data_IF_938271980292
#
_entry.id   IF_938271980292
#
_cell.length_a   1.000
_cell.length_b   1.000
_cell.length_c   1.000
_cell.angle_alpha   90.00
_cell.angle_beta   90.00
_cell.angle_gamma   90.00
#
_symmetry.space_group_name_H-M   'P 1'
#
loop_
_entity.id
_entity.type
_entity.pdbx_description
1 polymer ?
#
# COMPACT_ATOMS: atom_id res chain seq x y z
N UNK A 1 -1.43 3.94 7.83
CA UNK A 1 0.21 3.33 7.27
C UNK A 1 -0.35 4.19 5.86
N UNK A 2 0.88 4.83 5.27
CA UNK A 2 1.02 5.92 4.33
C UNK A 2 2.22 4.94 3.23
N UNK A 3 1.72 5.12 1.96
CA UNK A 3 2.65 4.18 1.00
C UNK A 3 3.91 4.52 0.92
N UNK A 4 4.45 5.50 1.41
CA UNK A 4 5.65 5.41 1.64
C UNK A 4 6.57 4.40 3.22
N UNK A 5 5.81 4.43 3.94
CA UNK A 5 6.13 3.49 4.81
C UNK A 5 5.61 1.84 4.54
N UNK A 6 4.60 1.83 3.89
CA UNK A 6 4.09 0.42 2.95
C UNK A 6 5.77 -0.32 2.00
N UNK A 7 5.99 0.99 1.21
CA UNK A 7 7.37 0.44 0.37
C UNK A 7 8.29 0.12 1.42
N UNK A 8 8.54 0.57 2.40
CA UNK A 8 9.86 0.52 3.18
C UNK A 8 9.45 -0.65 4.02
N UNK A 9 8.19 -0.84 4.59
CA UNK A 9 8.06 -2.09 5.09
C UNK A 9 8.14 -3.57 3.70
N UNK A 10 7.75 -3.55 2.65
CA UNK A 10 7.90 -4.66 1.51
C UNK A 10 9.52 -4.42 1.23
N UNK A 11 10.25 -3.70 1.17
CA UNK A 11 11.77 -3.45 1.14
C UNK A 11 12.37 -4.50 2.18
N UNK A 12 11.97 -4.10 3.16
CA UNK A 12 12.45 -5.14 4.52
C UNK A 12 11.81 -6.58 4.58
N UNK A 13 11.04 -6.88 3.94
CA UNK A 13 10.18 -7.80 4.36
C UNK A 13 10.76 -9.00 2.93
N UNK A 14 10.91 -8.15 2.16
CA UNK A 14 11.55 -8.88 0.59
C UNK A 14 13.14 -9.26 1.27
N UNK A 15 13.89 -8.15 1.81
CA UNK A 15 15.60 -8.29 1.86
C UNK A 15 15.72 -9.85 3.28
N UNK A 16 14.88 -9.36 4.00
CA UNK A 16 14.41 -10.89 4.87
C UNK A 16 14.34 -11.94 4.64
N UNK A 17 13.19 -12.10 3.50
CA UNK A 17 12.89 -13.00 2.70
C UNK A 17 14.21 -13.78 1.62
N UNK A 18 15.18 -12.90 0.77
CA UNK A 18 15.69 -12.88 -0.01
C UNK A 18 16.81 -13.92 0.87
N UNK A 19 17.14 -13.68 1.68
CA UNK A 19 18.58 -13.32 2.52
C UNK A 19 18.37 -14.46 4.06
N UNK A 20 17.05 -15.01 3.90
CA UNK A 20 16.46 -15.92 4.89
C UNK A 20 16.63 -15.46 6.06
N UNK A 21 16.18 -14.35 6.53
CA UNK A 21 16.18 -13.63 7.58
C UNK A 21 15.09 -13.53 8.25
N UNK A 22 14.81 -12.75 9.80
CA UNK A 22 13.37 -12.65 9.83
C UNK A 22 12.73 -10.59 9.76
N UNK A 23 12.13 -10.54 10.04
CA UNK A 23 11.22 -9.91 9.22
C UNK A 23 10.21 -9.53 11.01
N UNK A 24 10.84 -8.13 11.48
CA UNK A 24 10.40 -8.00 12.67
C UNK A 24 9.41 -6.95 12.77
N UNK A 25 8.88 -6.58 13.52
CA UNK A 25 8.16 -5.22 13.81
C UNK A 25 7.67 -4.40 14.86
N UNK A 26 8.18 -3.40 15.17
CA UNK A 26 8.27 -2.47 16.47
C UNK A 26 7.24 -0.99 16.11
N UNK A 27 6.21 -1.22 16.99
CA UNK A 27 5.63 0.13 17.40
C UNK A 27 6.34 1.48 18.28
N UNK A 28 6.57 2.55 17.34
CA UNK A 28 7.19 3.72 18.22
C UNK A 28 6.35 4.26 19.35
N UNK A 29 5.96 4.00 19.86
CA UNK A 29 4.70 4.73 20.81
C UNK A 29 5.10 5.10 21.69
N UNK A 30 6.31 5.95 21.97
CA UNK A 30 7.05 6.92 22.83
C UNK A 30 6.45 8.26 22.91
N UNK A 31 5.67 8.73 21.57
CA UNK A 31 4.68 9.89 21.85
C UNK A 31 3.25 9.38 22.13
N UNK A 32 2.62 9.20 23.22
CA UNK A 32 1.25 8.42 24.09
C UNK A 32 0.32 9.15 22.87
N UNK A 33 0.12 10.83 23.10
CA UNK A 33 -1.01 11.26 22.97
C UNK A 33 -0.98 10.93 20.56
N UNK A 34 -0.11 10.49 20.07
CA UNK A 34 -0.29 10.36 18.57
C UNK A 34 -0.29 8.80 18.64
N UNK A 35 -0.11 7.78 19.56
CA UNK A 35 0.38 6.57 18.97
C UNK A 35 -1.25 6.13 20.16
N UNK A 36 -2.48 6.68 19.20
CA UNK A 36 -3.63 5.49 19.67
C UNK A 36 -3.82 3.93 19.38
N UNK A 37 -4.54 3.39 20.06
CA UNK A 37 -4.71 2.00 19.70
C UNK A 37 -5.13 2.10 17.89
N UNK A 38 -6.29 3.03 18.28
CA UNK A 38 -6.63 3.32 16.79
C UNK A 38 -5.61 3.22 15.18
N UNK A 39 -4.61 3.92 15.38
CA UNK A 39 -3.49 4.20 14.87
C UNK A 39 -2.53 3.27 14.45
N UNK A 40 -2.39 2.41 15.75
CA UNK A 40 -1.81 1.11 15.20
C UNK A 40 -2.16 0.14 14.39
N UNK A 41 -3.74 -0.22 14.99
CA UNK A 41 -4.51 -1.16 14.27
C UNK A 41 -4.43 -0.82 12.55
N UNK A 42 -4.55 0.34 12.46
CA UNK A 42 -4.22 0.42 10.98
C UNK A 42 -3.28 0.19 10.57
N UNK A 43 -2.08 -0.03 10.97
CA UNK A 43 -0.64 -0.49 10.53
C UNK A 43 -1.18 -1.84 10.27
N UNK A 44 -1.59 -2.57 11.66
CA UNK A 44 -1.51 -3.80 11.57
C UNK A 44 -2.71 -4.48 10.35
N UNK A 45 -3.63 -3.85 10.02
CA UNK A 45 -4.54 -3.89 9.17
C UNK A 45 -3.58 -3.92 7.91
N UNK A 46 -3.11 -2.45 7.31
CA UNK A 46 -2.45 -2.33 6.56
C UNK A 46 -1.37 -3.48 6.04
N UNK A 47 -0.23 -4.10 7.12
CA UNK A 47 0.44 -5.06 6.84
C UNK A 47 -0.26 -6.19 5.84
N UNK A 48 -0.95 -6.79 6.96
CA UNK A 48 -1.83 -7.91 7.48
C UNK A 48 -2.71 -8.13 5.85
N UNK A 49 -2.96 -6.85 4.84
CA UNK A 49 -3.61 -6.80 3.64
C UNK A 49 -2.67 -6.95 2.75
N UNK A 50 -1.64 -6.35 2.93
CA UNK A 50 -0.12 -6.63 1.69
C UNK A 50 0.54 -8.10 2.39
N UNK A 51 -0.23 -8.74 3.24
CA UNK A 51 0.19 -9.92 3.55
C UNK A 51 2.08 -9.92 3.56
N UNK A 52 2.43 -8.43 4.73
CA UNK A 52 3.55 -8.72 5.28
C UNK A 52 3.42 -8.84 6.89
N UNK A 53 3.65 -9.95 7.14
CA UNK A 53 3.41 -10.78 8.27
C UNK A 53 4.53 -10.69 8.77
N UNK A 54 4.68 -10.04 10.11
CA UNK A 54 6.15 -10.03 10.92
C UNK A 54 6.65 -11.67 11.90
N UNK A 55 7.68 -11.91 11.58
CA UNK A 55 8.04 -13.58 11.94
C UNK A 55 7.85 -13.51 13.40
N UNK A 56 7.82 -12.26 14.50
CA UNK A 56 7.59 -12.39 16.04
C UNK A 56 6.74 -11.36 16.60
N UNK A 57 6.55 -11.67 17.60
CA UNK A 57 5.48 -10.55 18.39
C UNK A 57 5.47 -9.02 18.27
N UNK A 58 5.13 -8.67 17.85
CA UNK A 58 5.65 -7.00 17.78
C UNK A 58 5.93 -6.27 19.62
N UNK A 59 7.22 -5.72 19.48
CA UNK A 59 7.51 -4.99 19.98
C UNK A 59 7.13 -3.74 20.45
N UNK A 60 6.72 -3.29 21.67
CA UNK A 60 6.25 -1.73 21.90
C UNK A 60 7.21 -0.90 22.45
N UNK A 61 7.68 0.10 22.06
CA UNK A 61 8.51 1.00 22.36
C UNK A 61 9.05 1.74 23.69
N UNK A 62 7.52 2.08 24.10
CA UNK A 62 7.20 2.58 25.33
C UNK A 62 7.56 1.46 26.65
N UNK A 63 7.32 0.41 26.41
CA UNK A 63 7.20 -0.52 27.28
C UNK A 63 9.01 -0.92 27.77
N UNK A 64 9.86 -0.57 26.56
CA UNK A 64 11.46 -0.72 27.03
C UNK A 64 11.61 0.47 27.89
N UNK A 65 11.13 1.16 28.27
CA UNK A 65 11.64 2.64 28.99
C UNK A 65 12.61 2.40 29.89
N UNK A 66 12.62 1.82 30.25
CA UNK A 66 13.50 1.25 31.57
C UNK A 66 15.31 0.79 31.05
N UNK A 67 14.87 -0.20 30.55
CA UNK A 67 16.02 -0.70 29.22
C UNK A 67 16.27 0.51 28.55
N UNK A 68 15.94 1.42 28.05
CA UNK A 68 16.66 2.76 27.65
C UNK A 68 17.33 3.53 28.42
N UNK A 69 16.80 3.37 29.82
CA UNK A 69 17.44 4.35 30.64
C UNK A 69 18.74 3.66 31.34
N UNK A 70 18.60 2.13 31.55
CA UNK A 70 20.24 1.37 32.03
C UNK A 70 21.13 1.57 30.59
N UNK A 71 20.55 1.71 29.52
CA UNK A 71 21.89 1.94 28.26
C UNK A 71 22.45 3.83 28.82
N UNK A 72 21.77 4.34 29.17
CA UNK A 72 22.23 5.66 29.67
C UNK A 72 23.00 5.80 30.74
N UNK A 73 22.77 4.74 31.59
CA UNK A 73 23.45 4.86 33.02
C UNK A 73 24.98 4.22 32.41
N UNK A 74 24.76 3.27 31.54
CA UNK A 74 26.09 2.37 30.93
C UNK A 74 26.91 3.51 30.06
N UNK A 75 26.32 4.09 29.47
CA UNK A 75 26.84 5.46 28.71
C UNK A 75 27.40 6.16 29.89
N UNK A 76 26.86 6.98 30.93
CA UNK A 76 27.49 7.29 31.49
C UNK A 76 29.18 7.11 32.58
N UNK A 77 28.84 5.96 33.15
CA UNK A 77 29.93 5.37 33.02
C UNK A 77 31.11 5.19 32.57
N UNK A 78 30.61 5.31 31.17
CA UNK A 78 31.76 4.57 29.93
C UNK A 78 32.60 6.00 29.90
N UNK A 79 31.96 7.28 30.21
CA UNK A 79 32.65 8.43 29.97
C UNK A 79 32.07 9.00 28.72
N UNK A 80 30.87 8.32 27.80
CA UNK A 80 30.66 8.82 26.45
C UNK A 80 29.31 9.64 26.68
N UNK A 81 28.61 9.94 27.70
CA UNK A 81 27.38 10.68 28.23
C UNK A 81 27.88 11.50 29.35
N UNK A 82 27.31 12.22 29.39
CA UNK A 82 27.02 13.74 30.65
C UNK A 82 25.80 14.24 31.20
N UNK A 83 25.89 14.85 32.23
CA UNK A 83 24.40 14.99 32.61
C UNK A 83 24.95 16.86 32.07
N UNK A 84 23.76 17.15 31.62
CA UNK A 84 23.55 18.92 31.06
C UNK A 84 22.33 19.89 31.74
N UNK A 85 22.88 20.42 32.94
CA UNK A 85 22.26 21.50 33.54
C UNK A 85 21.70 22.33 33.37
N UNK A 86 21.86 22.82 31.58
CA UNK A 86 21.53 24.13 31.04
C UNK A 86 19.92 24.28 31.94
N UNK A 87 19.50 25.60 32.34
CA UNK A 87 18.25 26.21 32.13
C UNK A 87 17.68 26.41 30.90
N UNK A 88 16.62 26.31 30.50
CA UNK A 88 15.85 26.81 28.95
C UNK A 88 16.64 27.80 28.87
N UNK A 89 16.49 29.10 29.43
CA UNK A 89 17.32 30.43 29.64
C UNK A 89 18.42 30.08 29.03
N UNK A 90 19.40 29.58 29.82
CA UNK A 90 21.10 28.93 29.56
C UNK A 90 20.80 28.62 28.11
N UNK A 91 20.17 27.67 27.46
CA UNK A 91 19.80 27.20 26.69
C UNK A 91 20.23 27.62 25.41
N UNK A 92 18.66 28.74 25.25
CA UNK A 92 18.50 29.73 24.37
C UNK A 92 19.72 30.94 24.34
N UNK A 93 19.69 31.57 24.95
CA UNK A 93 21.35 31.81 25.21
C UNK A 93 22.44 31.31 24.35
N UNK A 94 22.96 30.14 24.55
CA UNK A 94 23.82 29.60 23.73
C UNK A 94 23.32 29.23 22.36
N UNK A 95 22.09 28.79 22.06
CA UNK A 95 21.67 29.18 20.75
C UNK A 95 22.10 30.11 19.89
N UNK A 96 21.46 30.79 20.43
CA UNK A 96 22.15 32.23 19.78
C UNK A 96 23.43 32.89 19.64
N UNK A 97 24.15 32.09 20.61
CA UNK A 97 26.04 32.39 20.34
C UNK A 97 26.20 31.54 19.23
N UNK A 98 25.76 30.10 19.06
CA UNK A 98 26.24 28.97 18.55
C UNK A 98 25.67 29.68 17.19
N UNK A 99 24.41 30.33 16.73
CA UNK A 99 24.28 30.58 15.58
C UNK A 99 25.40 32.11 14.89
N UNK A 100 25.39 32.74 15.90
CA UNK A 100 26.60 33.96 15.09
C UNK A 100 27.79 33.33 15.10
N UNK A 101 28.26 32.53 15.91
CA UNK A 101 29.28 31.63 15.45
C UNK A 101 29.34 30.97 14.34
N UNK A 102 28.74 30.15 13.93
CA UNK A 102 28.49 29.18 12.68
C UNK A 102 28.55 27.85 13.36
N UNK A 103 28.38 27.61 14.54
CA UNK A 103 28.56 26.50 15.13
C UNK A 103 27.33 25.56 15.72
N UNK A 104 27.49 24.28 15.87
CA UNK A 104 26.75 23.99 16.89
C UNK A 104 26.22 24.18 17.99
N UNK A 105 25.73 24.03 19.19
CA UNK A 105 25.20 24.19 20.54
C UNK A 105 26.03 23.48 21.33
N UNK A 106 26.57 23.90 21.85
CA UNK A 106 27.63 22.81 23.29
C UNK A 106 27.38 23.30 24.20
N UNK A 107 27.28 22.41 25.36
CA UNK A 107 27.05 22.72 26.58
C UNK A 107 28.22 22.80 27.57
N UNK A 108 28.35 23.90 28.16
CA UNK A 108 29.43 24.21 29.16
C UNK A 108 29.07 22.97 30.36
N UNK A 109 28.42 22.15 30.49
CA UNK A 109 28.81 20.94 31.48
C UNK A 109 29.75 19.93 30.82
N UNK A 110 29.27 19.53 29.57
CA UNK A 110 29.84 18.63 28.86
C UNK A 110 31.55 18.06 29.62
N UNK A 111 32.14 19.06 30.11
CA UNK A 111 33.72 18.52 30.73
C UNK A 111 33.65 18.87 32.16
N UNK A 112 32.51 19.44 32.53
CA UNK A 112 32.41 19.91 33.46
C UNK A 112 31.85 18.90 34.72
N UNK A 113 32.49 18.30 35.64
CA UNK A 113 31.59 17.58 36.54
C UNK A 113 30.07 18.48 37.33
N UNK A 114 29.42 17.28 38.28
CA UNK A 114 27.99 18.41 38.51
C UNK A 114 28.58 19.35 39.42
N UNK A 115 29.42 19.42 40.28
CA UNK A 115 29.70 20.46 40.90
C UNK A 115 27.97 21.36 41.68
N UNK A 116 28.10 22.46 42.02
CA UNK A 116 26.58 23.25 43.03
C UNK A 116 25.58 22.13 41.85
N UNK A 117 25.51 21.84 40.92
CA UNK A 117 24.07 21.82 40.32
C UNK A 117 24.12 20.57 40.68
N UNK A 118 24.20 19.45 41.35
CA UNK A 118 23.74 18.77 42.57
C UNK A 118 22.43 19.08 42.61
N UNK A 119 20.81 18.09 42.12
CA UNK A 119 19.77 18.37 42.45
C UNK A 119 19.02 19.34 41.48
N UNK A 120 19.99 19.87 40.59
CA UNK A 120 19.17 20.40 39.94
C UNK A 120 18.03 19.91 38.80
N UNK A 121 17.47 19.90 37.83
CA UNK A 121 17.13 19.35 36.89
C UNK A 121 17.67 19.33 35.73
N UNK A 122 18.09 18.37 34.87
CA UNK A 122 18.96 18.00 33.62
C UNK A 122 18.73 17.10 32.54
N UNK A 123 19.52 17.21 31.47
CA UNK A 123 19.13 16.14 30.72
C UNK A 123 20.23 15.38 30.01
N UNK A 124 20.36 14.33 30.02
CA UNK A 124 21.26 13.53 29.15
C UNK A 124 21.70 13.59 27.89
N UNK A 125 23.31 13.83 27.72
CA UNK A 125 23.34 14.26 26.61
C UNK A 125 24.65 13.49 25.76
N UNK A 126 24.82 12.94 24.45
CA UNK A 126 26.13 11.99 24.54
C UNK A 126 26.79 12.96 24.01
N UNK A 127 28.30 12.42 24.31
CA UNK A 127 29.29 12.97 24.20
C UNK A 127 30.17 13.06 22.79
N UNK A 128 29.12 13.94 21.89
CA UNK A 128 29.75 13.29 20.48
C UNK A 128 31.03 14.15 20.08
N UNK A 129 32.32 13.36 19.63
CA UNK A 129 33.32 13.97 18.75
C UNK A 129 33.24 14.98 18.28
N UNK A 130 34.44 16.07 18.56
CA UNK A 130 33.62 17.38 18.01
C UNK A 130 35.02 17.39 16.33
N UNK A 131 35.92 16.72 16.51
CA UNK A 131 37.00 16.53 15.52
C UNK A 131 36.79 15.61 14.28
N UNK A 132 36.94 15.35 13.25
CA UNK A 132 37.26 14.54 12.50
C UNK A 132 35.69 14.35 11.69
N UNK A 133 35.38 13.09 11.45
CA UNK A 133 34.27 12.60 10.65
C UNK A 133 33.30 11.51 11.26
N UNK A 134 32.16 11.26 11.01
CA UNK A 134 31.60 10.27 10.99
C UNK A 134 31.14 9.65 9.61
N UNK A 135 31.58 7.88 9.36
CA UNK A 135 30.71 7.67 7.96
C UNK A 135 30.09 6.88 8.86
N UNK A 136 29.09 6.93 7.82
CA UNK A 136 28.02 6.06 7.18
C UNK A 136 28.13 5.81 6.04
N UNK A 137 28.61 4.01 5.90
CA UNK A 137 28.65 3.01 5.29
C UNK A 137 27.33 2.63 4.18
N UNK A 138 25.75 3.62 3.58
CA UNK A 138 24.96 3.51 3.17
C UNK A 138 24.95 2.55 1.64
N UNK A 139 24.01 1.31 1.57
CA UNK A 139 24.19 0.58 0.86
C UNK A 139 23.25 1.07 -0.39
N UNK A 140 22.71 2.13 -0.80
CA UNK A 140 21.95 2.74 -1.62
C UNK A 140 22.60 4.38 -1.81
N UNK A 141 23.26 4.77 -1.07
CA UNK A 141 23.67 5.92 -1.20
C UNK A 141 25.20 6.37 -1.49
N UNK A 142 25.74 5.22 -0.51
CA UNK A 142 26.91 5.17 -0.24
C UNK A 142 27.79 5.54 0.10
N UNK A 143 29.07 5.91 0.53
CA UNK A 143 29.71 6.58 1.98
C UNK A 143 28.81 7.71 1.70
N UNK A 144 28.13 8.12 3.32
CA UNK A 144 28.08 9.71 3.55
C UNK A 144 29.23 9.90 4.76
N UNK A 145 30.13 11.09 4.72
CA UNK A 145 30.84 11.75 5.42
C UNK A 145 29.90 13.16 6.49
N UNK A 146 29.52 13.05 7.56
CA UNK A 146 29.50 13.96 8.60
C UNK A 146 30.36 14.44 9.26
N UNK A 147 30.94 15.92 9.28
CA UNK A 147 31.55 16.73 9.83
C UNK A 147 31.11 16.55 11.37
N UNK A 148 32.03 16.05 12.35
CA UNK A 148 31.58 16.06 13.90
C UNK A 148 31.90 17.65 14.40
N UNK A 149 32.30 18.65 13.72
CA UNK A 149 32.23 19.71 14.15
C UNK A 149 30.61 20.08 13.89
N UNK A 150 29.86 19.68 13.37
CA UNK A 150 28.61 20.09 12.91
C UNK A 150 27.29 18.88 13.29
N UNK A 151 27.95 17.95 13.84
CA UNK A 151 27.05 17.30 15.17
C UNK A 151 27.18 17.71 16.35
N UNK A 152 25.42 17.94 17.09
CA UNK A 152 25.61 18.61 18.59
C UNK A 152 25.85 17.47 19.32
N UNK A 153 25.68 17.37 20.48
CA UNK A 153 25.49 16.61 21.34
C UNK A 153 24.38 15.98 22.12
N UNK A 154 23.73 14.84 21.05
CA UNK A 154 22.11 14.92 21.06
C UNK A 154 21.65 14.51 22.37
N UNK A 155 20.86 14.70 22.65
CA UNK A 155 20.14 14.28 24.02
C UNK A 155 19.44 12.90 24.33
N UNK A 156 20.31 12.23 24.98
CA UNK A 156 19.58 10.67 24.94
C UNK A 156 18.45 10.45 25.92
N UNK A 157 18.30 11.41 27.26
CA UNK A 157 17.35 11.34 28.35
C UNK A 157 16.52 12.42 28.64
N UNK A 158 15.29 12.97 27.89
CA UNK A 158 15.02 14.45 28.67
C UNK A 158 15.05 14.68 30.06
N UNK A 159 14.30 15.73 30.41
CA UNK A 159 14.40 16.03 32.35
C UNK A 159 13.25 15.36 33.10
N UNK A 160 12.36 14.73 32.09
CA UNK A 160 11.82 13.25 32.75
C UNK A 160 11.94 12.38 32.81
N UNK A 161 12.91 12.18 32.21
CA UNK A 161 13.93 10.87 32.38
C UNK A 161 12.91 9.94 31.01
N UNK A 162 12.27 10.65 30.27
CA UNK A 162 11.56 9.78 28.90
C UNK A 162 13.43 9.55 28.20
N UNK A 163 13.11 8.79 26.98
CA UNK A 163 14.34 8.50 26.39
C UNK A 163 13.99 9.15 24.75
N UNK A 164 14.68 9.68 24.21
CA UNK A 164 14.57 10.51 23.00
C UNK A 164 14.52 9.20 21.60
N UNK A 165 13.70 9.65 20.71
CA UNK A 165 13.75 8.86 19.39
C UNK A 165 15.19 7.92 19.26
N UNK A 166 15.82 8.38 18.81
CA UNK A 166 17.62 8.33 18.26
C UNK A 166 18.42 7.43 19.22
N UNK A 167 17.99 7.48 20.66
CA UNK A 167 18.41 6.57 21.89
C UNK A 167 17.52 5.02 22.21
N UNK A 168 16.34 4.97 22.03
CA UNK A 168 15.41 3.83 21.92
C UNK A 168 15.53 3.54 20.55
N UNK A 169 15.54 3.80 19.53
CA UNK A 169 15.78 2.96 18.69
C UNK A 169 16.81 1.92 18.69
N UNK A 170 18.47 2.91 18.83
CA UNK A 170 19.37 2.50 18.80
C UNK A 170 19.52 0.90 19.71
N UNK A 171 18.98 1.39 21.15
CA UNK A 171 18.72 0.02 22.06
C UNK A 171 17.88 -0.96 21.35
N UNK A 172 16.83 -0.40 20.59
CA UNK A 172 16.32 -1.52 20.57
C UNK A 172 16.60 -2.24 18.90
N UNK A 173 16.79 -1.32 18.41
CA UNK A 173 17.57 -2.42 17.33
C UNK A 173 18.74 -3.24 17.72
N UNK A 174 19.42 -2.89 18.96
CA UNK A 174 20.46 -4.01 18.93
C UNK A 174 19.96 -4.95 20.11
N UNK A 175 19.32 -4.47 20.75
CA UNK A 175 18.75 -5.94 21.73
C UNK A 175 17.47 -6.50 20.54
N UNK A 176 17.18 -6.17 20.16
CA UNK A 176 16.59 -7.13 18.63
C UNK A 176 17.08 -7.78 17.68
N UNK A 177 18.60 -7.54 17.90
CA UNK A 177 19.74 -8.30 16.55
C UNK A 177 19.19 -7.81 15.65
N UNK A 178 18.56 -6.95 15.13
CA UNK A 178 18.69 -5.81 14.31
C UNK A 178 20.26 -5.64 13.24
N UNK A 179 20.01 -6.32 12.05
CA UNK A 179 21.28 -6.24 11.67
C UNK A 179 21.80 -4.81 10.36
N UNK A 180 20.35 -4.48 9.71
CA UNK A 180 20.04 -3.96 8.34
C UNK A 180 18.98 -3.25 9.04
N UNK A 181 19.40 -1.57 8.92
CA UNK A 181 18.11 -0.48 9.18
C UNK A 181 18.02 -0.43 7.20
N UNK A 182 16.80 -0.32 7.30
CA UNK A 182 16.31 -0.04 5.80
C UNK A 182 15.02 0.65 5.98
N UNK A 183 15.48 2.45 5.68
CA UNK A 183 14.37 2.99 6.09
C UNK A 183 14.31 4.81 5.33
N UNK A 184 13.71 5.64 5.38
CA UNK A 184 13.84 6.76 4.50
C UNK A 184 14.79 7.68 4.64
N UNK A 185 15.23 8.55 3.28
CA UNK A 185 16.58 8.82 3.42
C UNK A 185 16.34 10.50 3.83
N UNK A 186 15.27 10.95 4.49
CA UNK A 186 14.76 11.88 5.60
C UNK A 186 15.59 11.37 6.68
N UNK A 187 15.72 10.22 7.21
CA UNK A 187 16.50 9.46 8.32
C UNK A 187 17.79 9.74 8.50
N UNK A 188 18.47 9.95 6.80
CA UNK A 188 20.25 10.14 6.66
C UNK A 188 21.13 10.62 7.80
N UNK A 189 20.76 11.78 8.55
CA UNK A 189 20.97 12.77 9.14
C UNK A 189 21.30 12.37 10.85
N UNK A 190 20.13 11.40 10.92
CA UNK A 190 20.02 10.53 12.25
C UNK A 190 20.98 9.43 12.00
N UNK A 191 21.24 8.85 10.82
CA UNK A 191 22.58 7.66 10.93
C UNK A 191 23.97 8.01 11.32
N UNK A 192 24.15 8.83 11.77
CA UNK A 192 25.75 9.50 12.16
C UNK A 192 25.40 9.37 13.65
N UNK A 193 24.50 9.96 14.06
CA UNK A 193 24.13 10.56 15.56
C UNK A 193 24.07 9.20 16.40
N UNK A 194 23.20 7.92 15.60
CA UNK A 194 22.86 6.53 15.94
C UNK A 194 23.67 5.96 16.10
N UNK A 195 25.01 6.06 14.80
CA UNK A 195 26.29 5.33 14.62
C UNK A 195 26.92 5.23 16.08
N UNK A 196 27.12 7.02 16.44
CA UNK A 196 27.91 7.54 17.61
C UNK A 196 27.34 6.74 19.07
N UNK A 197 26.19 6.40 18.97
CA UNK A 197 25.50 5.58 20.42
C UNK A 197 26.22 4.26 20.30
N UNK A 198 25.70 3.67 19.00
CA UNK A 198 26.61 2.06 19.08
C UNK A 198 27.95 2.53 19.51
N UNK A 199 28.88 2.79 18.73
CA UNK A 199 30.13 3.19 18.99
C UNK A 199 30.62 3.49 20.55
N UNK A 200 29.48 4.41 21.07
CA UNK A 200 29.89 4.53 22.53
C UNK A 200 29.38 3.45 23.57
N UNK A 201 28.61 2.40 23.07
CA UNK A 201 28.05 1.54 23.66
C UNK A 201 29.23 0.05 23.64
N UNK A 202 29.84 0.08 22.06
CA UNK A 202 30.50 -0.62 21.76
C UNK A 202 29.78 -1.41 21.27
N UNK A 203 28.97 -1.59 20.82
CA UNK A 203 28.28 -1.87 19.90
C UNK A 203 28.25 -2.43 18.60
N UNK A 204 27.92 -3.37 17.62
CA UNK A 204 28.28 -3.24 15.97
C UNK A 204 27.42 -2.30 15.27
N UNK A 205 27.89 -1.75 14.65
CA UNK A 205 26.86 -1.12 14.30
C UNK A 205 26.25 -1.40 12.57
N UNK A 206 24.67 -1.85 12.56
CA UNK A 206 24.53 -2.59 11.76
C UNK A 206 24.32 -1.83 9.82
N UNK A 207 24.03 -2.17 9.26
CA UNK A 207 24.51 -1.75 7.78
C UNK A 207 23.30 -1.09 7.49
N UNK A 208 23.42 0.43 7.71
CA UNK A 208 22.48 1.05 6.82
C UNK A 208 22.43 1.08 5.30
N UNK A 209 20.94 1.68 4.96
CA UNK A 209 20.05 1.51 3.77
C UNK A 209 19.12 2.70 3.58
N UNK A 210 19.31 4.15 3.49
CA UNK A 210 18.55 4.85 2.93
C UNK A 210 17.53 5.29 2.18
N UNK A 211 16.67 4.82 1.86
CA UNK A 211 15.71 4.37 0.55
C UNK A 211 15.24 5.91 -0.03
N UNK A 212 15.02 6.17 -1.08
CA UNK A 212 14.79 7.86 -1.62
C UNK A 212 12.93 8.28 -1.48
N UNK A 213 12.94 9.51 -1.55
CA UNK A 213 11.56 9.86 -1.23
C UNK A 213 10.63 9.06 -2.46
N UNK A 214 9.64 9.24 -1.93
CA UNK A 214 8.59 8.76 -3.37
C UNK A 214 7.84 10.48 -3.11
N UNK A 215 8.39 10.95 -4.98
CA UNK A 215 7.12 11.63 -5.15
C UNK A 215 5.97 12.04 -6.01
N UNK A 216 5.38 12.84 -5.84
CA UNK A 216 4.13 12.82 -6.50
C UNK A 216 4.55 12.92 -8.43
N UNK A 217 3.30 13.09 -9.72
CA UNK A 217 3.66 13.20 -10.36
C UNK A 217 3.94 14.51 -11.33
N UNK A 218 3.98 15.48 -9.71
CA UNK A 218 4.38 16.78 -10.78
C UNK A 218 5.82 16.96 -10.25
N UNK A 219 6.89 15.65 -9.14
CA UNK A 219 8.04 16.03 -8.78
C UNK A 219 8.25 16.79 -8.15
N UNK A 220 6.85 17.10 -6.62
CA UNK A 220 7.30 17.76 -5.34
C UNK A 220 7.08 16.18 -4.61
N UNK A 221 7.80 16.49 -3.43
CA UNK A 221 7.05 14.94 -2.02
C UNK A 221 6.00 15.17 -2.34
N UNK A 222 5.33 13.47 -1.89
CA UNK A 222 4.04 12.76 -2.44
C UNK A 222 3.63 13.45 -1.08
N UNK A 223 2.31 13.84 -1.39
CA UNK A 223 1.26 14.29 -0.45
C UNK A 223 -0.30 14.22 -0.70
N UNK A 224 -0.92 14.24 0.58
CA UNK A 224 -2.21 14.43 0.24
C UNK A 224 -3.18 14.76 -0.99
N UNK A 225 -2.45 15.68 -1.53
CA UNK A 225 -3.42 16.28 -3.04
C UNK A 225 -2.73 15.56 -4.11
N UNK A 226 -1.80 14.71 -3.91
CA UNK A 226 -1.45 13.74 -5.24
C UNK A 226 -2.15 12.44 -4.89
N UNK A 227 -3.00 12.80 -4.08
CA UNK A 227 -3.73 11.11 -4.33
C UNK A 227 -3.16 10.59 -3.48
N UNK A 228 -2.18 10.75 -2.87
CA UNK A 228 -1.30 9.76 -1.67
C UNK A 228 -2.56 9.28 -0.26
N UNK A 229 -2.73 8.34 -0.17
CA UNK A 229 -3.90 7.40 0.70
C UNK A 229 -3.12 6.55 1.64
N UNK A 230 -3.49 6.29 2.54
CA UNK A 230 -3.65 5.34 3.51
C UNK A 230 -3.38 4.47 2.52
N UNK A 231 -2.63 2.92 2.77
CA UNK A 231 -2.67 1.70 2.08
C UNK A 231 -4.06 0.93 2.60
N UNK A 232 -4.67 1.09 3.63
CA UNK A 232 -6.00 0.90 3.66
C UNK A 232 -6.69 1.45 2.59
N UNK A 233 -6.99 2.40 2.11
CA UNK A 233 -7.96 2.91 1.35
C UNK A 233 -7.50 2.67 -0.17
N UNK A 234 -6.44 2.04 -0.79
CA UNK A 234 -6.18 1.43 -1.97
C UNK A 234 -6.97 -0.17 -2.24
N UNK A 235 -7.61 -0.40 -0.70
CA UNK A 235 -8.17 -1.90 -0.66
C UNK A 235 -9.30 -1.41 -0.60
N UNK A 236 -10.07 -0.32 -0.19
CA UNK A 236 -11.26 -0.01 -0.34
C UNK A 236 -11.73 0.77 -1.74
N UNK A 237 -10.71 1.17 -2.72
CA UNK A 237 -10.37 1.53 -3.83
C UNK A 237 -10.23 0.21 -5.11
N UNK A 238 -10.74 -0.94 -4.31
CA UNK A 238 -10.52 -2.20 -5.23
C UNK A 238 -9.33 -2.77 -5.38
N UNK A 239 -8.23 -2.20 -5.28
CA UNK A 239 -6.75 -2.62 -5.50
C UNK A 239 -6.51 -4.06 -4.98
N UNK A 240 -6.10 -4.98 -5.63
CA UNK A 240 -5.48 -6.33 -5.37
C UNK A 240 -4.11 -6.08 -4.18
N UNK A 241 -3.94 -7.17 -3.08
CA UNK A 241 -2.89 -6.67 -2.60
C UNK A 241 -1.48 -6.93 -3.35
N UNK A 242 -1.51 -8.09 -3.86
CA UNK A 242 -0.38 -8.35 -5.34
C UNK A 242 0.13 -7.30 -6.06
N UNK A 243 -1.23 -6.64 -6.83
CA UNK A 243 -0.88 -5.74 -7.38
C UNK A 243 -0.05 -4.42 -6.40
N UNK A 244 -0.70 -4.34 -5.39
CA UNK A 244 0.34 -3.26 -4.55
C UNK A 244 1.75 -3.36 -4.47
N UNK A 245 1.85 -4.99 -4.06
CA UNK A 245 3.48 -5.04 -3.66
C UNK A 245 3.99 -4.87 -4.98
N UNK A 246 3.90 -5.46 -6.25
CA UNK A 246 4.40 -5.47 -7.34
C UNK A 246 4.59 -3.84 -7.82
N UNK A 247 3.82 -3.08 -7.79
CA UNK A 247 3.68 -1.32 -7.66
C UNK A 247 4.70 -0.91 -6.66
N UNK A 248 4.67 -1.23 -5.52
CA UNK A 248 5.40 -0.35 -4.33
C UNK A 248 6.77 -0.92 -4.54
N UNK A 249 7.14 -2.27 -5.36
CA UNK A 249 8.48 -2.69 -5.23
C UNK A 249 9.13 -1.58 -6.73
N UNK A 250 7.83 -1.38 -7.55
CA UNK A 250 8.76 -0.81 -8.62
C UNK A 250 9.09 0.76 -8.57
N UNK A 251 8.48 1.38 -7.22
CA UNK A 251 8.79 2.17 -6.56
C UNK A 251 10.32 2.65 -6.05
N UNK A 252 11.36 2.22 -7.07
CA UNK A 252 12.96 2.47 -6.34
C UNK A 252 13.69 1.30 -6.33
N UNK A 253 12.91 0.04 -7.00
CA UNK A 253 13.47 -0.81 -7.74
C UNK A 253 13.04 -2.01 -8.59
N UNK A 254 13.95 -2.81 -9.32
CA UNK A 254 13.78 -3.36 -10.62
C UNK A 254 14.11 -4.64 -10.81
N UNK A 255 14.06 -5.43 -11.55
CA UNK A 255 15.01 -6.03 -12.20
C UNK A 255 14.85 -6.68 -13.68
N UNK A 256 15.75 -5.69 -13.91
CA UNK A 256 15.77 -5.51 -15.75
C UNK A 256 14.48 -4.99 -16.29
N UNK A 257 13.85 -5.25 -17.33
CA UNK A 257 12.93 -4.97 -18.10
C UNK A 257 11.46 -5.35 -17.77
N UNK A 258 11.87 -6.14 -16.24
CA UNK A 258 10.51 -6.78 -15.93
C UNK A 258 9.49 -5.78 -14.99
N UNK A 259 8.26 -6.08 -15.74
CA UNK A 259 7.36 -4.59 -15.20
C UNK A 259 6.53 -5.27 -14.16
N UNK A 260 6.10 -7.26 -14.69
CA UNK A 260 5.06 -8.05 -13.28
C UNK A 260 5.84 -8.99 -13.25
N UNK A 261 5.95 -9.12 -11.73
CA UNK A 261 6.70 -10.19 -11.55
C UNK A 261 5.99 -10.96 -9.65
N UNK A 262 6.35 -12.04 -9.89
CA UNK A 262 5.40 -12.64 -8.48
C UNK A 262 6.12 -12.70 -7.16
N UNK A 263 5.47 -12.86 -6.29
CA UNK A 263 6.46 -12.48 -4.86
C UNK A 263 7.53 -13.25 -4.67
N UNK A 264 7.60 -14.42 -4.83
CA UNK A 264 8.85 -15.75 -5.52
C UNK A 264 9.55 -14.92 -6.02
N UNK A 265 9.55 -14.66 -7.50
CA UNK A 265 10.27 -13.72 -7.82
C UNK A 265 10.77 -12.65 -7.64
N UNK A 266 9.93 -11.97 -6.98
CA UNK A 266 10.33 -10.63 -6.15
C UNK A 266 11.34 -10.90 -4.84
N UNK A 267 11.27 -12.11 -4.25
CA UNK A 267 12.15 -12.28 -3.27
C UNK A 267 13.21 -13.08 -3.83
N UNK A 268 13.40 -13.82 -4.72
CA UNK A 268 14.80 -14.42 -5.41
C UNK A 268 15.55 -12.93 -5.93
N UNK A 269 14.78 -11.94 -6.46
CA UNK A 269 15.47 -10.88 -7.46
C UNK A 269 16.17 -9.75 -6.39
N UNK A 270 15.38 -9.65 -5.40
CA UNK A 270 15.34 -8.40 -4.60
C UNK A 270 16.77 -8.45 -3.74
N UNK A 271 18.07 -7.41 -4.24
CA UNK A 271 18.83 -6.86 -3.52
C UNK A 271 18.52 -5.50 -3.10
N UNK A 272 19.28 -5.16 -1.95
CA UNK A 272 19.03 -3.58 -1.17
C UNK A 272 19.74 -3.19 -2.26
N UNK A 273 21.16 -3.21 -2.71
CA UNK A 273 22.22 -2.64 -3.69
C UNK A 273 21.54 -2.46 -4.71
N UNK A 274 20.52 -2.77 -5.12
CA UNK A 274 20.20 -2.71 -6.59
C UNK A 274 18.73 -1.65 -6.70
N UNK A 275 18.60 -0.94 -5.48
CA UNK A 275 17.87 -0.09 -4.91
C UNK A 275 18.17 1.10 -5.26
N UNK A 276 17.37 1.98 -6.57
CA UNK A 276 17.70 3.42 -7.17
C UNK A 276 17.98 4.47 -6.22
N UNK A 277 19.00 5.11 -5.81
CA UNK A 277 19.22 6.18 -5.25
C UNK A 277 18.43 7.54 -5.44
N UNK A 278 17.53 7.64 -6.58
CA UNK A 278 16.67 8.83 -6.99
C UNK A 278 15.69 8.42 -6.50
N UNK A 279 14.51 9.66 -6.26
CA UNK A 279 13.38 9.50 -6.08
C UNK A 279 12.53 8.92 -6.78
N UNK A 280 11.61 8.01 -6.62
CA UNK A 280 10.78 7.06 -7.72
C UNK A 280 9.30 8.30 -7.99
N UNK A 281 8.59 8.39 -8.54
CA UNK A 281 7.44 9.08 -9.07
C UNK A 281 6.01 8.21 -9.34
N UNK A 282 5.03 8.41 -8.79
CA UNK A 282 4.00 7.53 -8.51
C UNK A 282 3.70 7.90 -9.87
N UNK A 283 3.05 6.65 -10.19
CA UNK A 283 2.20 6.77 -11.57
C UNK A 283 0.85 6.00 -11.16
N UNK A 284 -0.34 6.84 -11.32
CA UNK A 284 -2.00 6.04 -10.83
C UNK A 284 -2.11 5.75 -12.22
N UNK A 285 -1.94 5.22 -13.42
CA UNK A 285 -2.19 4.86 -14.90
C UNK A 285 -1.05 3.34 -14.85
N UNK A 286 -0.25 3.40 -14.61
CA UNK A 286 0.70 1.68 -14.39
C UNK A 286 0.23 1.20 -12.92
N UNK A 287 -0.15 1.52 -12.37
CA UNK A 287 -0.74 0.62 -10.79
C UNK A 287 -2.57 0.38 -11.15
N UNK A 288 -2.96 0.77 -12.10
CA UNK A 288 -4.39 1.18 -12.49
C UNK A 288 -3.86 -0.52 -13.88
N UNK A 289 -3.07 -0.21 -14.90
CA UNK A 289 -2.49 -1.40 -15.35
C UNK A 289 -2.37 -3.18 -14.79
N UNK A 290 -0.86 -2.67 -13.96
CA UNK A 290 -0.44 -3.72 -13.07
C UNK A 290 -2.35 -4.44 -12.66
N UNK A 291 -2.52 -3.85 -11.87
CA UNK A 291 -4.33 -4.11 -10.94
C UNK A 291 -4.89 -4.99 -12.14
N UNK A 292 -5.03 -4.53 -13.01
CA UNK A 292 -6.37 -5.25 -14.47
C UNK A 292 -5.28 -6.73 -14.12
N UNK A 293 -4.20 -6.54 -14.77
CA UNK A 293 -3.15 -7.89 -14.94
C UNK A 293 -3.75 -8.46 -13.77
N UNK A 294 -3.24 -8.28 -12.48
CA UNK A 294 -3.71 -9.33 -11.24
C UNK A 294 -5.11 -9.87 -11.76
N UNK A 295 -6.01 -8.77 -12.03
CA UNK A 295 -7.50 -9.01 -11.47
C UNK A 295 -7.68 -9.88 -13.10
N UNK A 296 -7.52 -10.22 -14.07
CA UNK A 296 -7.28 -11.45 -14.98
C UNK A 296 -6.45 -12.26 -14.75
N UNK A 297 -5.20 -12.89 -13.97
CA UNK A 297 -4.87 -13.99 -14.07
C UNK A 297 -5.44 -14.44 -12.25
N UNK A 298 -6.26 -13.76 -11.47
CA UNK A 298 -7.25 -14.01 -10.41
C UNK A 298 -7.75 -15.01 -10.13
N UNK A 299 -8.08 -15.93 -9.17
CA UNK A 299 -9.03 -17.38 -9.44
C UNK A 299 -10.18 -16.59 -9.57
N UNK A 300 -11.20 -17.36 -9.92
CA UNK A 300 -12.58 -16.77 -10.63
C UNK A 300 -13.16 -17.26 -8.97
N UNK A 301 -13.65 -17.87 -8.38
CA UNK A 301 -13.62 -18.18 -7.11
C UNK A 301 -13.27 -17.07 -5.91
N UNK A 302 -11.73 -16.45 -6.05
CA UNK A 302 -11.45 -15.59 -5.24
C UNK A 302 -12.07 -14.69 -5.59
N UNK A 303 -12.23 -13.88 -6.81
CA UNK A 303 -12.94 -12.76 -7.31
C UNK A 303 -14.69 -12.53 -7.05
N UNK A 304 -15.13 -13.77 -7.52
CA UNK A 304 -16.51 -14.09 -6.72
C UNK A 304 -16.92 -13.89 -5.34
N UNK A 305 -15.98 -14.07 -4.63
CA UNK A 305 -16.05 -13.93 -3.02
C UNK A 305 -15.80 -12.31 -2.62
N UNK A 306 -14.97 -11.48 -3.55
CA UNK A 306 -14.61 -10.24 -3.00
C UNK A 306 -15.84 -9.35 -3.77
N UNK A 307 -15.88 -9.85 -4.96
CA UNK A 307 -17.27 -8.85 -5.46
C UNK A 307 -18.04 -8.96 -4.80
N UNK A 308 -18.88 -9.79 -4.39
CA UNK A 308 -19.83 -10.46 -3.93
C UNK A 308 -19.96 -9.68 -2.48
N UNK A 309 -18.57 -9.52 -1.56
CA UNK A 309 -18.69 -8.42 -0.27
C UNK A 309 -19.00 -7.31 -0.77
N UNK A 310 -18.01 -6.65 -1.86
CA UNK A 310 -18.40 -5.32 -2.66
C UNK A 310 -19.77 -4.82 -2.60
N UNK A 311 -20.68 -6.01 -3.49
CA UNK A 311 -21.97 -5.97 -3.59
C UNK A 311 -22.86 -5.50 -2.15
N UNK A 312 -22.64 -6.74 -1.28
CA UNK A 312 -23.20 -6.06 0.13
C UNK A 312 -22.65 -5.13 0.65
N UNK A 313 -21.42 -4.35 0.43
CA UNK A 313 -21.21 -2.97 1.16
C UNK A 313 -21.76 -2.24 0.72
N UNK A 314 -22.13 -2.38 -0.56
CA UNK A 314 -23.67 -1.02 -1.34
C UNK A 314 -25.02 -1.73 -1.24
N UNK A 315 -25.43 -2.09 -0.09
CA UNK A 315 -26.60 -2.75 0.70
C UNK A 315 -27.31 -3.21 -0.34
N UNK A 316 -26.24 -4.05 -1.65
CA UNK A 316 -27.03 -5.26 -2.39
C UNK A 316 -26.64 -6.82 -2.14
N UNK A 317 -27.75 -6.69 -1.32
CA UNK A 317 -28.08 -7.93 -0.82
C UNK A 317 -28.12 -9.48 -1.97
N UNK A 318 -26.95 -10.42 -1.73
CA UNK A 318 -27.22 -11.54 -2.30
C UNK A 318 -27.96 -12.54 -2.01
N UNK A 319 -28.27 -13.22 -2.88
CA UNK A 319 -29.57 -14.45 -2.67
C UNK A 319 -28.78 -15.59 -3.04
N UNK A 320 -29.50 -16.97 -2.80
CA UNK A 320 -29.16 -18.13 -2.83
C UNK A 320 -28.72 -18.11 -4.63
N UNK A 321 -27.74 -18.68 -5.10
CA UNK A 321 -27.48 -19.00 -6.59
C UNK A 321 -26.57 -17.48 -7.11
N UNK A 322 -26.94 -16.78 -6.00
CA UNK A 322 -26.07 -15.51 -6.65
C UNK A 322 -24.65 -15.37 -6.96
N UNK A 323 -23.76 -16.29 -5.73
CA UNK A 323 -22.49 -16.75 -6.40
C UNK A 323 -22.14 -17.44 -7.75
N UNK A 324 -23.00 -18.30 -8.13
CA UNK A 324 -22.67 -18.99 -9.17
C UNK A 324 -22.99 -18.40 -10.43
N UNK A 325 -24.03 -17.23 -10.17
CA UNK A 325 -23.85 -16.21 -11.70
C UNK A 325 -22.56 -15.42 -11.61
N UNK A 326 -22.17 -14.90 -10.55
CA UNK A 326 -21.13 -13.81 -10.62
C UNK A 326 -19.76 -15.25 -11.24
N UNK A 327 -19.23 -16.02 -10.34
CA UNK A 327 -18.54 -16.92 -11.17
C UNK A 327 -18.49 -17.19 -12.54
N UNK A 328 -19.64 -17.35 -12.98
CA UNK A 328 -19.62 -17.39 -14.36
C UNK A 328 -20.02 -15.88 -15.22
N UNK A 329 -20.51 -14.96 -14.76
CA UNK A 329 -19.97 -13.75 -15.44
C UNK A 329 -18.19 -13.29 -15.38
N UNK A 330 -18.12 -13.24 -14.42
CA UNK A 330 -16.53 -12.87 -13.84
C UNK A 330 -15.58 -12.96 -14.94
N UNK A 331 -15.34 -14.00 -15.51
CA UNK A 331 -14.40 -14.40 -16.73
C UNK A 331 -14.76 -13.54 -18.13
N UNK A 332 -15.47 -13.04 -17.79
CA UNK A 332 -16.57 -12.43 -19.35
C UNK A 332 -16.55 -11.22 -19.47
N UNK A 333 -16.31 -10.77 -17.92
CA UNK A 333 -16.25 -8.99 -17.99
C UNK A 333 -14.82 -8.67 -17.20
N UNK A 334 -13.98 -9.14 -16.35
CA UNK A 334 -12.77 -8.82 -15.99
C UNK A 334 -11.95 -7.87 -16.54
N UNK A 335 -11.71 -8.95 -18.25
CA UNK A 335 -10.58 -7.85 -18.78
C UNK A 335 -10.92 -6.20 -18.74
N UNK A 336 -11.81 -6.12 -18.85
CA UNK A 336 -11.85 -4.42 -18.79
C UNK A 336 -12.15 -3.66 -17.35
N UNK A 337 -11.90 -4.59 -16.63
CA UNK A 337 -11.90 -3.72 -15.18
C UNK A 337 -10.49 -3.26 -14.42
N UNK A 338 -10.05 -2.09 -14.02
CA UNK A 338 -8.95 -1.79 -13.86
C UNK A 338 -8.67 -2.15 -11.94
N UNK A 339 -10.10 -1.88 -11.48
CA UNK A 339 -9.99 -2.51 -10.01
C UNK A 339 -11.40 -3.47 -9.67
N UNK A 340 -11.59 -4.39 -8.28
CA UNK A 340 -12.95 -5.00 -8.05
C UNK A 340 -13.69 -4.04 -8.05
N UNK A 341 -14.12 -2.79 -8.04
CA UNK A 341 -15.09 -1.77 -8.17
C UNK A 341 -15.56 -1.95 -9.15
N UNK A 342 -14.95 -1.42 -10.53
CA UNK A 342 -15.29 -1.85 -11.61
C UNK A 342 -15.35 -3.23 -12.22
N UNK A 343 -14.78 -4.17 -11.62
CA UNK A 343 -15.68 -5.49 -12.00
C UNK A 343 -17.00 -5.63 -11.04
N UNK A 344 -17.08 -5.31 -9.99
CA UNK A 344 -18.60 -5.46 -9.66
C UNK A 344 -19.83 -5.03 -10.44
N UNK A 345 -18.69 -3.11 -10.81
CA UNK A 345 -20.00 -2.56 -11.28
C UNK A 345 -20.19 -3.77 -12.96
N UNK A 346 -19.82 -3.81 -13.76
CA UNK A 346 -19.74 -4.72 -14.62
C UNK A 346 -20.64 -5.97 -14.16
N UNK A 347 -20.91 -6.31 -13.26
CA UNK A 347 -21.44 -7.55 -12.67
C UNK A 347 -23.00 -7.33 -12.24
N UNK A 348 -23.51 -5.99 -12.28
CA UNK A 348 -24.37 -5.63 -11.52
C UNK A 348 -25.93 -6.08 -12.28
N UNK A 349 -25.81 -6.10 -13.63
CA UNK A 349 -26.85 -6.65 -15.06
C UNK A 349 -27.23 -8.28 -14.20
N UNK A 350 -26.04 -8.76 -14.21
CA UNK A 350 -26.48 -10.58 -13.83
C UNK A 350 -27.33 -10.34 -12.62
N UNK A 351 -27.02 -9.55 -11.31
CA UNK A 351 -27.69 -9.56 -10.45
C UNK A 351 -29.10 -9.09 -10.05
N UNK A 352 -29.19 -8.13 -11.10
CA UNK A 352 -30.55 -7.39 -11.55
C UNK A 352 -31.79 -8.77 -11.53
N UNK A 353 -33.05 -7.98 -10.90
CA UNK A 353 -34.33 -9.29 -10.77
C UNK A 353 -35.52 -8.97 -11.81
N UNK A 354 -35.76 -9.93 -12.16
CA UNK A 354 -36.45 -9.99 -13.46
C UNK A 354 -38.38 -9.39 -12.64
N UNK A 355 -39.32 -8.45 -13.30
CA UNK A 355 -39.18 -7.85 -14.76
C UNK A 355 -37.92 -6.57 -14.32
N UNK A 356 -37.14 -6.24 -15.38
CA UNK A 356 -36.05 -5.30 -15.25
C UNK A 356 -36.58 -3.63 -15.55
N UNK A 357 -36.23 -3.48 -14.50
CA UNK A 357 -36.46 -1.30 -14.70
C UNK A 357 -35.16 -1.26 -15.92
N UNK A 358 -36.02 -0.55 -17.11
CA UNK A 358 -34.98 0.19 -18.35
C UNK A 358 -35.00 1.43 -18.20
N UNK A 359 -33.76 1.88 -18.54
CA UNK A 359 -33.63 3.22 -18.87
C UNK A 359 -34.29 3.79 -20.05
N UNK A 360 -35.11 5.28 -20.01
CA UNK A 360 -35.48 5.80 -21.16
C UNK A 360 -34.90 5.57 -22.47
N UNK A 361 -33.33 5.51 -22.37
CA UNK A 361 -32.47 5.07 -23.39
C UNK A 361 -32.77 3.95 -23.90
N UNK A 362 -32.81 2.80 -23.07
CA UNK A 362 -32.72 1.42 -23.59
C UNK A 362 -34.54 0.89 -24.11
N UNK A 363 -35.30 1.78 -23.42
CA UNK A 363 -36.48 1.71 -24.23
C UNK A 363 -36.77 2.33 -25.31
N UNK A 364 -36.16 3.48 -25.59
CA UNK A 364 -35.88 3.87 -27.16
C UNK A 364 -35.65 3.02 -28.09
N UNK A 365 -34.65 2.26 -28.10
CA UNK A 365 -34.42 1.05 -28.86
C UNK A 365 -34.98 -0.08 -29.15
N UNK A 366 -36.37 0.14 -28.38
CA UNK A 366 -37.43 -0.87 -28.73
C UNK A 366 -38.83 -0.74 -29.30
N UNK A 367 -38.79 -0.28 -31.03
CA UNK A 367 -39.67 0.03 -31.47
C UNK A 367 -39.75 -1.03 -32.04
N UNK A 368 -41.60 -1.30 -33.11
CA UNK A 368 -41.86 -2.46 -33.45
C UNK A 368 -41.17 -3.42 -34.04
N UNK A 369 -40.59 -2.45 -35.18
CA UNK A 369 -39.53 -3.55 -36.52
C UNK A 369 -38.74 -3.90 -35.13
N UNK A 370 -37.77 -3.36 -34.36
CA UNK A 370 -36.88 -3.92 -33.05
C UNK A 370 -37.52 -5.67 -32.25
N UNK A 371 -38.70 -5.03 -32.10
CA UNK A 371 -39.37 -5.91 -31.39
C UNK A 371 -39.64 -7.14 -31.90
N UNK A 372 -40.34 -7.20 -33.08
CA UNK A 372 -40.56 -8.04 -33.66
C UNK A 372 -39.68 -8.76 -34.59
N UNK A 373 -38.11 -8.38 -34.65
CA UNK A 373 -36.87 -8.88 -35.01
C UNK A 373 -36.28 -9.70 -33.45
N UNK A 374 -36.47 -9.54 -32.38
CA UNK A 374 -35.86 -9.98 -31.30
C UNK A 374 -36.88 -10.68 -30.57
N UNK A 375 -38.31 -10.81 -30.89
CA UNK A 375 -38.89 -12.33 -30.96
C UNK A 375 -38.57 -13.17 -31.90
N UNK A 376 -38.16 -12.96 -33.01
CA UNK A 376 -37.65 -14.07 -33.83
C UNK A 376 -36.08 -14.51 -33.32
N UNK A 377 -35.66 -13.82 -32.88
CA UNK A 377 -33.90 -14.27 -32.20
C UNK A 377 -33.93 -14.93 -31.17
N UNK A 378 -34.94 -14.66 -30.46
CA UNK A 378 -35.72 -15.42 -28.84
C UNK A 378 -35.84 -16.72 -29.37
N UNK A 379 -36.33 -17.43 -30.38
CA UNK A 379 -36.88 -18.15 -30.96
C UNK A 379 -35.59 -19.16 -31.69
N UNK A 380 -34.71 -18.78 -31.77
CA UNK A 380 -32.93 -19.06 -32.44
C UNK A 380 -32.65 -19.06 -31.10
N UNK A 381 -32.48 -18.33 -30.30
CA UNK A 381 -31.54 -18.69 -29.10
C UNK A 381 -32.13 -19.37 -28.48
N UNK A 382 -33.26 -20.10 -28.21
CA UNK A 382 -33.89 -21.22 -27.48
C UNK A 382 -33.67 -22.49 -28.19
N UNK A 383 -33.56 -22.61 -29.21
CA UNK A 383 -32.66 -23.83 -30.15
C UNK A 383 -31.22 -23.74 -29.77
N UNK A 384 -30.56 -23.12 -29.54
CA UNK A 384 -29.25 -23.20 -29.18
C UNK A 384 -28.93 -24.47 -28.00
N UNK A 385 -28.19 -25.68 -28.48
CA UNK A 385 -28.49 -26.40 -27.70
C UNK A 385 -26.85 -26.18 -26.87
N UNK A 386 -25.77 -25.70 -27.15
CA UNK A 386 -24.47 -25.50 -26.82
C UNK A 386 -24.68 -23.79 -25.94
N UNK A 387 -24.68 -23.55 -25.34
CA UNK A 387 -25.01 -22.25 -24.29
C UNK A 387 -23.23 -21.79 -24.07
N UNK A 388 -22.69 -21.68 -25.17
CA UNK A 388 -21.39 -20.94 -25.33
C UNK A 388 -20.91 -19.85 -25.99
N UNK A 389 -19.86 -18.93 -25.31
CA UNK A 389 -20.03 -17.83 -26.26
C UNK A 389 -19.70 -18.01 -28.14
N UNK A 390 -18.45 -18.66 -28.46
CA UNK A 390 -18.82 -19.33 -29.53
C UNK A 390 -19.54 -19.35 -30.35
N UNK A 391 -20.87 -20.19 -29.85
CA UNK A 391 -22.28 -21.18 -30.18
C UNK A 391 -23.02 -19.74 -30.34
N UNK A 392 -23.69 -18.91 -29.63
CA UNK A 392 -24.02 -17.93 -29.79
C UNK A 392 -23.47 -16.99 -30.35
N UNK A 393 -22.40 -16.53 -30.13
CA UNK A 393 -22.00 -15.45 -31.55
C UNK A 393 -22.28 -15.98 -32.81
N UNK A 394 -22.30 -17.29 -33.38
CA UNK A 394 -22.02 -17.48 -34.63
C UNK A 394 -24.07 -17.56 -34.68
N UNK A 395 -24.28 -17.96 -33.76
CA UNK A 395 -26.14 -17.52 -34.31
C UNK A 395 -26.49 -16.52 -34.34
N UNK A 396 -26.01 -15.40 -33.60
CA UNK A 396 -26.34 -14.21 -33.71
C UNK A 396 -25.81 -13.75 -34.93
N UNK A 397 -24.71 -13.86 -35.62
CA UNK A 397 -24.13 -13.38 -37.26
C UNK A 397 -25.30 -13.63 -37.81
N UNK A 398 -25.02 -15.46 -38.02
CA UNK A 398 -26.01 -16.01 -38.57
C UNK A 398 -28.00 -15.36 -38.79
N UNK A 399 -28.22 -15.40 -37.74
CA UNK A 399 -29.46 -14.46 -37.91
C UNK A 399 -29.31 -13.09 -38.49
N UNK A 400 -28.13 -12.25 -38.05
CA UNK A 400 -28.20 -10.96 -38.77
C UNK A 400 -28.25 -10.98 -40.59
N UNK A 401 -27.46 -12.32 -40.98
CA UNK A 401 -27.71 -12.46 -42.16
C UNK A 401 -28.86 -13.20 -42.20
N UNK A 402 -29.71 -13.96 -42.23
CA UNK A 402 -31.04 -14.24 -42.81
C UNK A 402 -31.92 -12.71 -42.41
N UNK A 403 -31.74 -11.92 -41.37
CA UNK A 403 -32.80 -10.76 -41.58
C UNK A 403 -32.22 -10.20 -42.58
N UNK A 404 -30.88 -10.14 -43.65
CA UNK A 404 -30.50 -8.88 -44.28
C UNK A 404 -30.06 -7.84 -43.92
N UNK A 405 -29.65 -7.71 -42.32
CA UNK A 405 -29.03 -6.45 -41.63
C UNK A 405 -27.82 -6.07 -40.49
N UNK A 406 -27.56 -5.73 -40.17
CA UNK A 406 -26.15 -5.72 -39.78
C UNK A 406 -26.93 -5.53 -38.41
N UNK A 407 -25.38 -6.56 -37.03
CA UNK A 407 -25.98 -6.65 -36.12
C UNK A 407 -26.33 -5.24 -34.75
N UNK A 408 -25.72 -3.87 -35.53
CA UNK A 408 -25.71 -2.61 -35.13
C UNK A 408 -27.26 -2.39 -35.25
N UNK A 409 -28.19 -3.03 -35.72
CA UNK A 409 -29.79 -2.32 -36.06
C UNK A 409 -30.48 -3.41 -34.77
N UNK A 410 -30.33 -4.70 -34.44
CA UNK A 410 -30.63 -5.44 -33.16
C UNK A 410 -29.87 -5.22 -31.74
N UNK A 411 -28.59 -4.94 -31.97
CA UNK A 411 -27.52 -5.46 -30.78
C UNK A 411 -28.05 -4.48 -30.13
N UNK A 412 -28.00 -3.24 -29.93
CA UNK A 412 -27.94 -2.16 -28.69
C UNK A 412 -29.54 -2.54 -28.07
N UNK A 413 -30.21 -2.99 -28.71
CA UNK A 413 -31.99 -3.21 -28.01
C UNK A 413 -31.76 -4.68 -27.31
N UNK A 414 -31.08 -5.41 -28.10
CA UNK A 414 -30.85 -7.09 -26.89
C UNK A 414 -30.05 -6.84 -26.00
N UNK A 415 -29.03 -5.78 -26.44
CA UNK A 415 -28.12 -5.99 -24.71
C UNK A 415 -28.98 -4.79 -23.77
N UNK A 416 -29.47 -4.40 -24.07
CA UNK A 416 -30.88 -3.20 -23.32
C UNK A 416 -31.65 -4.10 -22.46
N UNK A 417 -32.22 -5.08 -23.62
CA UNK A 417 -33.23 -5.81 -22.66
C UNK A 417 -32.69 -7.26 -21.69
N UNK A 418 -31.24 -7.26 -21.79
CA UNK A 418 -30.44 -8.29 -21.10
C UNK A 418 -29.88 -7.50 -19.84
N UNK A 419 -29.77 -6.21 -19.73
CA UNK A 419 -28.79 -5.56 -19.11
C UNK A 419 -29.76 -4.27 -18.60
N UNK A 420 -31.16 -4.26 -18.80
CA UNK A 420 -31.91 -3.31 -18.39
C UNK A 420 -31.24 -1.66 -18.44
N UNK A 421 -29.81 -1.50 -19.06
CA UNK A 421 -29.31 -0.51 -19.56
C UNK A 421 -28.37 -0.09 -18.95
N UNK A 422 -27.78 -1.34 -18.38
CA UNK A 422 -26.79 -1.71 -17.39
C UNK A 422 -25.42 -1.69 -18.42
N UNK A 423 -24.13 -1.33 -17.87
CA UNK A 423 -23.33 -1.96 -18.18
C UNK A 423 -22.78 -3.57 -18.47
N UNK A 424 -22.54 -3.92 -19.81
CA UNK A 424 -22.84 -5.10 -20.02
C UNK A 424 -21.73 -5.98 -20.95
N UNK A 425 -20.94 -6.86 -21.13
CA UNK A 425 -20.00 -7.53 -21.90
C UNK A 425 -20.87 -7.73 -23.29
N UNK A 426 -19.96 -7.91 -24.39
CA UNK A 426 -20.60 -8.05 -25.79
C UNK A 426 -21.62 -9.28 -25.58
N UNK A 427 -22.27 -9.22 -26.36
CA UNK A 427 -23.66 -9.64 -26.58
C UNK A 427 -23.79 -11.37 -26.75
N UNK A 428 -23.07 -11.80 -26.91
CA UNK A 428 -22.48 -13.70 -26.48
C UNK A 428 -22.29 -13.63 -25.21
N UNK A 429 -21.52 -13.01 -24.44
CA UNK A 429 -20.87 -13.11 -22.89
C UNK A 429 -21.93 -12.30 -22.22
N UNK A 430 -22.70 -11.19 -22.67
CA UNK A 430 -23.66 -11.17 -21.61
C UNK A 430 -25.09 -12.45 -21.50
N UNK A 431 -25.15 -13.26 -22.82
CA UNK A 431 -25.89 -14.10 -22.77
C UNK A 431 -25.71 -15.37 -21.94
N UNK A 432 -24.12 -15.34 -22.40
CA UNK A 432 -23.69 -16.83 -21.29
C UNK A 432 -23.60 -16.43 -19.74
N UNK A 433 -23.31 -15.38 -19.57
CA UNK A 433 -23.24 -14.61 -18.03
C UNK A 433 -24.30 -14.68 -17.29
N UNK A 434 -25.66 -14.45 -17.92
CA UNK A 434 -27.28 -15.06 -17.35
C UNK A 434 -27.70 -15.88 -17.33
N UNK A 435 -26.98 -16.85 -18.34
CA UNK A 435 -27.56 -18.19 -18.58
C UNK A 435 -28.97 -18.47 -19.39
N UNK A 436 -29.01 -19.56 -20.71
CA UNK A 436 -30.07 -19.62 -20.93
C UNK A 436 -31.38 -19.47 -20.60
N UNK A 437 -32.07 -20.11 -18.97
CA UNK A 437 -33.48 -19.35 -19.24
C UNK A 437 -33.45 -18.19 -18.46
N UNK A 438 -32.63 -17.31 -17.69
CA UNK A 438 -32.77 -15.99 -17.86
C UNK A 438 -32.64 -15.34 -19.02
N UNK A 439 -31.68 -15.31 -19.37
CA UNK A 439 -31.66 -14.35 -20.83
C UNK A 439 -32.93 -14.72 -21.72
N UNK A 440 -33.51 -15.88 -21.77
CA UNK A 440 -34.94 -15.95 -22.50
C UNK A 440 -36.13 -15.37 -22.04
N UNK A 441 -35.81 -15.29 -20.57
CA UNK A 441 -37.29 -14.81 -19.26
C UNK A 441 -36.72 -13.30 -19.87
N UNK A 442 -35.62 -12.87 -19.29
CA UNK A 442 -35.30 -11.00 -20.27
C UNK A 442 -36.22 -10.58 -21.51
N UNK A 443 -36.26 -11.30 -22.40
CA UNK A 443 -36.82 -11.34 -23.29
C UNK A 443 -37.96 -11.71 -23.34
N UNK A 444 -38.73 -12.56 -22.88
CA UNK A 444 -40.26 -12.75 -22.45
C UNK A 444 -40.82 -11.64 -22.12
N UNK A 445 -39.92 -11.09 -20.77
CA UNK A 445 -40.87 -10.32 -19.95
C UNK A 445 -40.95 -8.58 -21.01
N UNK A 446 -39.95 -8.22 -21.87
CA UNK A 446 -39.85 -7.36 -23.04
C UNK A 446 -41.23 -7.35 -24.08
N UNK A 447 -40.97 -8.51 -24.76
CA UNK A 447 -41.65 -8.88 -25.93
C UNK A 447 -42.77 -9.33 -26.14
N UNK A 448 -43.37 -9.76 -24.83
CA UNK A 448 -44.48 -10.44 -24.48
C UNK A 448 -45.49 -9.15 -24.64
N UNK A 449 -46.82 -9.32 -25.46
CA UNK A 449 -47.90 -8.67 -25.51
C UNK A 449 -48.87 -8.61 -24.22
N UNK A 450 -48.81 -7.52 -23.62
CA UNK A 450 -49.99 -7.17 -22.47
C UNK A 450 -49.43 -8.35 -21.34
N UNK A 451 -48.81 -8.03 -20.39
CA UNK A 451 -49.00 -8.38 -18.83
C UNK A 451 -48.58 -7.10 -17.64
#
# INVERSE_FOLDING_TARGET
MHIGTARTALFNWLYARHTGGKFLLRIEDTDRERSTADAVQVIFDGLKWLGLEADETPVFQFARADRHREVVEALLERGGAYRDYMTPDELEAERERARAEGRVVRSPWRDAGPGDATGRPFVVRLKSPQEGETLVGDQVKGEVRFQNSQLDDLILLRTDGTPTYNLAVVVDDHDMGVTHVIRGDDHLNNAARQTLIYQGMGWEVPVWAHLPLIHGPDGAKLSKRHGAQAVGEFADMGYLPEAMRNYLAKLGWGHGDDEIFTDAQAIAWFDIKDVVSAPARVDWAKLNHLNNHYIRQADPARLTRLVGEIHESRDRKLHDGDAAVLERAIPLVRDGAKTLLELADATVFVLARRPLGMTEKAQSLLNEETRARLLRLRERLDAVGDWQVAALEAEIRKFAELEGVGIGKFGPALRAVLSGGAPAPDLAGALVSLGKPESLGRLDDVLSPGR
#
